data_IF_698356951539
#
_entry.id   IF_698356951539
#
_cell.length_a   1.000
_cell.length_b   1.000
_cell.length_c   1.000
_cell.angle_alpha   90.00
_cell.angle_beta   90.00
_cell.angle_gamma   90.00
#
_symmetry.space_group_name_H-M   'P 1'
#
loop_
_entity.id
_entity.type
_entity.pdbx_description
1 polymer ?
#
# COMPACT_ATOMS: atom_id res chain seq x y z
N UNK A 1 2.09 35.94 5.60
CA UNK A 1 3.43 35.68 5.47
C UNK A 1 4.34 34.63 6.60
N UNK A 2 5.14 33.47 5.84
CA UNK A 2 5.69 32.22 6.40
C UNK A 2 6.73 33.08 7.25
N UNK A 3 6.76 33.08 8.91
CA UNK A 3 7.84 33.15 9.34
C UNK A 3 9.37 31.66 9.00
N UNK A 4 10.32 32.55 8.87
CA UNK A 4 11.74 31.52 8.70
C UNK A 4 12.65 31.73 9.39
N UNK A 5 13.27 30.50 9.56
CA UNK A 5 14.55 30.24 10.20
C UNK A 5 15.82 30.40 9.34
N UNK A 6 16.63 30.73 9.18
CA UNK A 6 17.60 31.05 8.51
C UNK A 6 18.50 29.81 9.19
N UNK A 7 18.91 28.62 8.31
CA UNK A 7 19.85 27.46 8.65
C UNK A 7 21.00 27.03 7.72
N UNK A 8 22.14 27.55 7.74
CA UNK A 8 23.18 27.37 6.52
C UNK A 8 22.78 28.34 5.21
N UNK A 9 22.60 27.47 4.41
CA UNK A 9 22.22 28.47 3.00
C UNK A 9 20.32 28.20 2.70
N UNK A 10 19.63 27.53 4.08
CA UNK A 10 18.25 27.22 3.78
C UNK A 10 17.50 28.57 4.35
N UNK A 11 16.76 28.64 3.84
CA UNK A 11 15.51 29.34 5.01
C UNK A 11 14.15 28.76 4.87
N UNK A 12 14.29 27.92 6.29
CA UNK A 12 13.40 27.25 6.88
C UNK A 12 12.05 27.28 7.21
N UNK A 13 10.95 26.97 7.12
CA UNK A 13 9.91 27.86 7.66
C UNK A 13 9.94 27.75 9.65
N UNK A 14 9.60 28.26 9.78
CA UNK A 14 9.76 27.94 11.26
C UNK A 14 9.34 26.85 12.43
N UNK A 15 7.95 27.30 11.74
CA UNK A 15 6.96 26.10 12.39
C UNK A 15 7.85 24.58 11.99
N UNK A 16 8.04 24.29 10.74
CA UNK A 16 8.80 23.14 10.12
C UNK A 16 10.43 22.82 11.13
N UNK A 17 11.10 23.82 11.24
CA UNK A 17 12.51 24.06 12.10
C UNK A 17 11.82 23.53 13.63
N UNK A 18 10.76 23.98 14.27
CA UNK A 18 10.73 23.66 15.51
C UNK A 18 10.08 22.32 15.48
N UNK A 19 9.56 21.80 14.99
CA UNK A 19 8.82 20.34 14.79
C UNK A 19 9.63 19.27 14.68
N UNK A 20 10.93 19.70 13.59
CA UNK A 20 11.99 18.51 13.50
C UNK A 20 13.24 18.86 15.10
N UNK A 21 13.83 20.02 15.26
CA UNK A 21 14.21 20.48 16.80
C UNK A 21 13.56 19.36 18.23
N UNK A 22 11.92 19.96 18.11
CA UNK A 22 11.48 19.54 19.30
C UNK A 22 11.03 18.13 19.38
N UNK A 23 10.39 17.23 18.21
CA UNK A 23 9.83 16.57 17.96
C UNK A 23 10.64 15.00 17.44
N UNK A 24 10.96 15.52 15.88
CA UNK A 24 11.57 14.62 15.48
C UNK A 24 12.98 13.96 15.90
N UNK A 25 14.13 14.98 16.01
CA UNK A 25 15.50 14.89 16.65
C UNK A 25 15.75 14.15 17.79
N UNK A 26 15.13 14.31 19.04
CA UNK A 26 14.99 13.82 20.20
C UNK A 26 15.21 12.15 19.93
N UNK A 27 15.89 11.01 21.01
CA UNK A 27 15.62 10.18 20.60
C UNK A 27 16.42 9.31 19.59
N UNK A 28 16.39 9.76 18.43
CA UNK A 28 17.44 9.32 17.13
C UNK A 28 18.85 9.24 17.23
N UNK A 29 19.38 10.03 18.36
CA UNK A 29 20.73 9.63 18.33
C UNK A 29 21.65 10.70 17.18
N UNK A 30 20.87 11.53 16.40
CA UNK A 30 21.29 12.32 15.45
C UNK A 30 21.33 13.95 15.99
N UNK A 31 22.18 14.60 16.33
CA UNK A 31 22.37 15.79 16.40
C UNK A 31 21.81 16.71 15.64
N UNK A 32 21.01 17.91 15.75
CA UNK A 32 20.53 18.84 15.27
C UNK A 32 21.64 19.62 14.43
N UNK A 33 22.67 19.89 14.60
CA UNK A 33 24.17 20.60 13.37
C UNK A 33 23.90 19.46 12.77
N UNK A 34 24.26 18.39 13.10
CA UNK A 34 24.77 17.30 12.00
C UNK A 34 23.40 17.05 10.74
N UNK A 35 22.07 16.92 11.22
CA UNK A 35 21.47 17.15 10.32
C UNK A 35 21.05 17.81 9.76
N UNK A 36 21.16 19.62 10.31
CA UNK A 36 20.93 20.35 9.29
C UNK A 36 22.33 20.57 8.02
N UNK A 37 23.62 20.74 8.70
CA UNK A 37 24.33 20.69 7.87
C UNK A 37 24.12 19.31 6.41
N UNK A 38 23.33 18.42 7.02
CA UNK A 38 23.91 17.01 5.97
C UNK A 38 22.82 17.53 4.98
N UNK A 39 21.28 18.15 5.19
CA UNK A 39 20.19 18.31 4.96
C UNK A 39 20.64 19.56 3.85
N UNK A 40 21.16 20.65 4.46
CA UNK A 40 21.66 22.24 3.67
C UNK A 40 22.47 20.84 2.23
N UNK A 41 23.38 20.02 2.45
CA UNK A 41 24.99 19.60 1.42
C UNK A 41 23.95 18.93 0.75
N UNK A 42 22.70 17.69 0.67
CA UNK A 42 21.61 16.91 0.03
C UNK A 42 21.31 18.29 -0.75
N UNK A 43 20.49 19.53 -0.35
CA UNK A 43 19.83 20.10 -1.22
C UNK A 43 20.80 20.70 -1.77
N UNK A 44 21.30 21.34 -1.97
CA UNK A 44 22.44 21.82 -2.59
C UNK A 44 23.25 21.21 -3.89
N UNK A 45 23.16 19.37 -3.96
CA UNK A 45 23.97 18.82 -4.94
C UNK A 45 22.70 18.47 -5.70
N UNK A 46 21.58 17.65 -4.98
CA UNK A 46 20.99 16.70 -5.51
C UNK A 46 19.70 17.96 -6.55
N UNK A 47 18.99 19.11 -5.79
CA UNK A 47 17.89 20.37 -6.57
C UNK A 47 18.28 20.68 -7.55
N UNK A 48 19.56 20.77 -7.97
CA UNK A 48 20.16 20.91 -9.41
C UNK A 48 20.35 20.28 -10.87
N UNK A 49 19.95 18.63 -9.85
CA UNK A 49 19.86 17.31 -10.56
C UNK A 49 18.08 16.91 -10.79
N UNK A 50 17.54 17.28 -9.84
CA UNK A 50 16.02 17.35 -9.67
C UNK A 50 15.43 17.84 -11.15
N UNK A 51 15.78 19.33 -11.18
CA UNK A 51 15.05 20.36 -11.84
C UNK A 51 15.84 19.95 -13.04
N UNK A 52 17.05 19.46 -13.76
CA UNK A 52 17.59 19.03 -14.96
C UNK A 52 16.39 17.66 -15.09
N UNK A 53 16.32 16.59 -14.50
CA UNK A 53 15.29 15.79 -14.85
C UNK A 53 13.96 15.87 -15.13
N UNK A 54 13.56 17.23 -14.58
CA UNK A 54 12.08 17.60 -14.53
C UNK A 54 11.81 18.65 -15.60
N UNK A 55 13.21 19.61 -16.18
CA UNK A 55 13.32 20.16 -17.68
C UNK A 55 13.14 18.69 -18.82
N UNK A 56 13.95 17.60 -18.32
CA UNK A 56 14.21 16.09 -19.64
C UNK A 56 12.66 15.97 -19.72
N UNK A 57 11.65 15.84 -18.63
CA UNK A 57 10.42 15.40 -18.89
C UNK A 57 9.70 16.09 -20.07
N UNK A 58 9.74 17.86 -19.88
CA UNK A 58 9.22 18.46 -20.15
C UNK A 58 9.84 18.25 -22.31
N UNK A 59 10.90 18.55 -21.97
CA UNK A 59 11.69 18.16 -23.48
C UNK A 59 10.92 16.84 -24.07
N UNK A 60 11.36 16.18 -23.27
CA UNK A 60 10.75 14.84 -24.31
C UNK A 60 8.98 14.92 -24.27
N UNK A 61 8.43 15.27 -23.66
CA UNK A 61 6.76 15.85 -23.78
C UNK A 61 6.68 16.74 -25.07
N UNK A 62 7.48 18.30 -25.54
CA UNK A 62 7.77 18.97 -26.44
C UNK A 62 8.03 17.90 -27.85
N UNK A 63 8.59 17.28 -27.19
CA UNK A 63 9.49 16.35 -28.72
C UNK A 63 7.88 15.85 -29.08
N UNK A 64 7.19 15.30 -28.40
CA UNK A 64 6.32 14.18 -28.63
C UNK A 64 5.64 14.90 -29.52
N UNK A 65 4.87 16.20 -28.60
CA UNK A 65 3.99 17.28 -29.21
C UNK A 65 4.09 17.48 -30.60
N UNK A 66 5.29 17.90 -30.96
CA UNK A 66 5.99 18.48 -32.22
C UNK A 66 5.63 17.22 -33.27
N UNK A 67 5.70 16.01 -32.79
CA UNK A 67 6.00 14.60 -33.80
C UNK A 67 4.59 14.51 -34.12
N UNK A 68 3.52 14.65 -33.45
CA UNK A 68 2.18 14.49 -33.20
C UNK A 68 1.24 15.77 -34.14
N UNK A 69 1.70 16.88 -33.87
CA UNK A 69 1.83 18.07 -34.67
C UNK A 69 1.78 18.03 -36.39
N UNK A 70 3.43 16.91 -36.37
CA UNK A 70 3.30 16.98 -38.19
C UNK A 70 3.11 15.54 -38.69
N UNK A 71 2.14 14.68 -37.21
CA UNK A 71 1.96 13.77 -37.94
C UNK A 71 0.56 13.44 -37.46
N UNK A 72 -0.45 14.38 -38.03
CA UNK A 72 -2.02 14.38 -37.33
C UNK A 72 -2.55 13.36 -37.75
N UNK A 73 -3.58 12.67 -36.65
CA UNK A 73 -4.29 11.30 -37.02
C UNK A 73 -3.67 10.37 -36.40
N UNK A 74 -4.08 8.81 -36.45
CA UNK A 74 -4.01 7.76 -36.21
C UNK A 74 -2.17 7.52 -36.83
N UNK A 75 -1.44 6.96 -35.57
CA UNK A 75 -0.14 6.79 -36.59
C UNK A 75 -0.30 5.27 -37.36
N UNK A 76 -0.10 5.32 -38.33
CA UNK A 76 -0.01 4.59 -39.51
C UNK A 76 1.51 3.66 -39.51
N UNK A 77 2.61 4.64 -38.85
CA UNK A 77 3.68 3.85 -39.30
C UNK A 77 4.06 3.75 -37.66
N UNK A 78 3.94 2.41 -37.24
CA UNK A 78 4.61 2.47 -35.89
C UNK A 78 6.06 2.08 -35.89
N UNK A 79 7.02 1.31 -36.80
CA UNK A 79 8.02 1.46 -36.92
C UNK A 79 8.84 2.69 -36.70
N UNK A 80 8.40 3.69 -37.45
CA UNK A 80 8.76 5.43 -37.43
C UNK A 80 8.42 5.63 -36.20
N UNK A 81 7.08 5.56 -35.19
CA UNK A 81 6.85 6.14 -34.34
C UNK A 81 7.93 5.90 -33.27
N UNK A 82 8.40 3.90 -32.99
CA UNK A 82 9.41 3.55 -32.49
C UNK A 82 10.69 4.41 -32.45
N UNK A 83 10.93 4.58 -33.33
CA UNK A 83 12.42 4.48 -34.39
C UNK A 83 12.42 6.42 -33.41
N UNK A 84 11.40 7.32 -33.73
CA UNK A 84 11.35 8.40 -33.22
C UNK A 84 11.42 8.60 -31.10
N UNK A 85 10.49 7.59 -30.75
CA UNK A 85 10.77 7.39 -29.48
C UNK A 85 11.95 7.38 -29.00
N UNK A 86 12.89 6.19 -29.81
CA UNK A 86 14.33 5.74 -29.14
C UNK A 86 15.06 7.21 -29.44
N UNK A 87 14.95 7.79 -30.92
CA UNK A 87 15.71 8.74 -30.84
C UNK A 87 15.66 9.91 -29.78
N UNK A 88 14.23 10.43 -29.33
CA UNK A 88 14.60 11.21 -28.31
C UNK A 88 14.89 10.46 -26.96
N UNK A 89 15.27 9.57 -26.55
CA UNK A 89 15.36 9.13 -25.35
C UNK A 89 14.33 8.20 -24.64
N UNK A 90 13.02 8.20 -24.93
CA UNK A 90 11.71 8.13 -24.35
C UNK A 90 12.03 6.42 -23.87
N UNK A 91 12.47 5.81 -25.54
CA UNK A 91 12.70 3.99 -25.34
C UNK A 91 13.81 4.44 -25.11
N UNK A 92 15.08 3.30 -23.96
CA UNK A 92 15.57 2.96 -23.61
C UNK A 92 16.12 1.87 -24.36
N UNK A 93 17.53 0.98 -24.40
CA UNK A 93 17.87 -0.13 -25.27
C UNK A 93 17.18 -1.11 -23.34
N UNK A 94 16.59 -2.42 -23.77
CA UNK A 94 16.38 -2.99 -22.55
C UNK A 94 17.74 -3.47 -21.98
N UNK A 95 18.05 -3.44 -20.15
CA UNK A 95 19.14 -3.73 -19.72
C UNK A 95 20.00 -5.12 -19.87
N UNK A 96 19.13 -5.72 -20.70
CA UNK A 96 19.07 -7.65 -20.81
C UNK A 96 18.82 -8.33 -19.36
N UNK A 97 19.24 -9.79 -18.71
CA UNK A 97 19.16 -10.36 -17.49
C UNK A 97 19.59 -9.80 -16.45
N UNK A 98 18.89 -9.25 -15.33
CA UNK A 98 19.28 -8.23 -14.09
C UNK A 98 18.48 -9.11 -12.78
N UNK A 99 19.58 -9.45 -11.62
CA UNK A 99 18.85 -9.79 -10.76
C UNK A 99 18.72 -8.75 -9.38
N UNK A 100 17.81 -8.68 -8.58
CA UNK A 100 17.70 -8.00 -7.71
C UNK A 100 18.74 -8.68 -6.68
N UNK A 101 19.01 -7.81 -5.93
CA UNK A 101 20.39 -8.13 -4.70
C UNK A 101 20.14 -7.18 -3.04
N UNK A 102 18.78 -6.79 -3.36
CA UNK A 102 18.28 -5.83 -2.30
C UNK A 102 17.75 -7.27 -1.06
N UNK A 103 18.45 -7.04 0.15
CA UNK A 103 18.40 -7.81 1.34
C UNK A 103 18.24 -6.98 2.76
N UNK A 104 17.80 -7.40 3.78
CA UNK A 104 17.59 -7.38 5.01
C UNK A 104 15.31 -6.27 4.77
N UNK A 105 15.21 -6.86 4.14
CA UNK A 105 13.66 -6.70 3.64
C UNK A 105 12.63 -7.60 4.78
N UNK A 106 11.74 -6.96 5.43
CA UNK A 106 10.46 -7.71 6.17
C UNK A 106 9.56 -9.02 5.28
N UNK A 107 9.37 -9.94 6.53
CA UNK A 107 8.78 -10.94 5.60
C UNK A 107 7.58 -10.68 4.92
N UNK A 108 6.67 -9.34 5.58
CA UNK A 108 5.68 -8.99 5.21
C UNK A 108 5.55 -8.06 3.12
N UNK A 109 6.75 -7.96 2.90
CA UNK A 109 7.22 -7.14 1.67
C UNK A 109 7.76 -8.27 0.93
N UNK A 110 8.63 -9.12 1.45
CA UNK A 110 9.35 -10.21 0.82
C UNK A 110 9.40 -11.92 0.00
N UNK A 111 8.14 -11.76 1.10
CA UNK A 111 7.82 -13.37 0.79
C UNK A 111 6.41 -14.19 1.14
N UNK A 112 5.38 -12.61 1.46
CA UNK A 112 3.83 -12.60 2.00
C UNK A 112 3.11 -12.03 0.80
N UNK A 113 2.56 -12.81 0.50
CA UNK A 113 1.40 -12.29 -0.25
C UNK A 113 0.16 -12.15 0.07
N UNK A 114 -0.48 -10.44 0.13
CA UNK A 114 -1.45 -9.62 0.93
C UNK A 114 -2.41 -8.64 0.47
N UNK A 115 -3.37 -8.24 0.72
CA UNK A 115 -3.85 -6.69 0.77
C UNK A 115 -2.40 -6.19 1.14
N UNK A 116 -2.58 -4.62 0.35
CA UNK A 116 -1.98 -3.40 0.96
C UNK A 116 -2.86 -2.21 0.99
N UNK A 117 -3.11 -1.82 2.39
CA UNK A 117 -3.55 -0.57 2.26
C UNK A 117 -3.14 0.86 2.32
N UNK A 118 -3.82 1.43 1.48
CA UNK A 118 -3.27 3.06 1.63
C UNK A 118 -4.55 4.27 2.11
N UNK A 119 -3.35 5.27 2.78
CA UNK A 119 -4.68 6.18 3.45
C UNK A 119 -3.75 7.37 3.40
N UNK A 120 -4.56 8.13 3.63
CA UNK A 120 -3.88 10.09 4.08
C UNK A 120 -3.43 10.00 5.44
N UNK A 121 -2.27 10.37 5.32
CA UNK A 121 -1.11 10.02 6.76
C UNK A 121 -1.44 11.13 7.86
N UNK A 122 -2.14 12.47 6.79
CA UNK A 122 -2.70 13.91 7.84
C UNK A 122 -4.01 13.88 8.00
N UNK A 123 -4.77 11.99 8.18
CA UNK A 123 -5.87 11.92 9.10
C UNK A 123 -5.61 10.75 10.22
N UNK A 124 -5.39 11.29 11.27
CA UNK A 124 -4.82 10.27 12.75
C UNK A 124 -5.64 9.21 12.72
N UNK A 125 -6.96 9.60 12.58
CA UNK A 125 -7.69 8.16 12.97
C UNK A 125 -7.65 7.52 11.68
N UNK A 126 -7.54 7.92 10.60
CA UNK A 126 -7.91 6.75 8.99
C UNK A 126 -5.92 6.27 9.28
N UNK A 127 -5.02 6.76 9.92
CA UNK A 127 -3.28 6.22 10.00
C UNK A 127 -3.72 5.18 11.12
N UNK A 128 -4.89 5.48 12.76
CA UNK A 128 -4.60 4.24 13.47
C UNK A 128 -5.01 3.54 13.00
N UNK A 129 -6.31 3.38 12.07
CA UNK A 129 -7.32 2.40 11.61
C UNK A 129 -6.14 1.44 10.89
N UNK A 130 -5.74 1.65 9.94
CA UNK A 130 -5.17 1.61 8.77
C UNK A 130 -3.49 0.46 9.38
N UNK A 131 -2.67 1.04 10.49
CA UNK A 131 -1.85 0.50 11.54
C UNK A 131 -2.97 -0.71 11.96
N UNK A 132 -3.97 -1.12 12.64
CA UNK A 132 -4.39 -1.88 13.27
C UNK A 132 -4.79 -2.95 12.14
N UNK A 133 -5.52 -2.32 10.72
CA UNK A 133 -6.02 -3.30 9.77
C UNK A 133 -5.37 -4.56 9.37
N UNK A 134 -4.18 -4.97 10.13
CA UNK A 134 -3.34 -5.85 9.78
C UNK A 134 -4.21 -7.20 10.45
N UNK A 135 -5.34 -7.34 11.42
CA UNK A 135 -5.95 -8.01 11.80
C UNK A 135 -7.32 -7.56 12.09
N UNK A 136 -8.32 -7.85 11.29
CA UNK A 136 -9.43 -7.08 10.52
C UNK A 136 -10.88 -8.70 10.83
N UNK A 137 -11.90 -8.46 11.57
CA UNK A 137 -13.14 -9.02 12.03
C UNK A 137 -14.22 -9.71 10.82
N UNK A 138 -13.29 -10.84 10.23
CA UNK A 138 -14.31 -11.33 8.50
C UNK A 138 -15.81 -11.51 8.95
N UNK A 139 -16.27 -11.72 10.36
CA UNK A 139 -17.47 -11.04 10.64
C UNK A 139 -18.01 -10.03 10.24
N UNK A 140 -17.81 -9.42 10.94
CA UNK A 140 -18.30 -7.61 11.01
C UNK A 140 -17.54 -6.95 9.11
N UNK A 141 -16.15 -7.33 8.96
CA UNK A 141 -16.78 -7.29 7.27
C UNK A 141 -17.92 -7.97 6.24
N UNK A 142 -18.10 -9.64 7.02
CA UNK A 142 -19.53 -9.80 6.06
C UNK A 142 -20.53 -9.25 6.48
N UNK A 143 -20.71 -8.97 7.87
CA UNK A 143 -22.50 -8.53 8.62
C UNK A 143 -22.43 -6.96 7.40
N UNK A 144 -21.21 -5.89 7.63
CA UNK A 144 -21.84 -4.42 7.45
C UNK A 144 -21.98 -3.93 6.02
N UNK A 145 -20.76 -5.32 5.03
CA UNK A 145 -21.14 -5.24 4.16
C UNK A 145 -22.09 -5.53 2.66
N UNK A 146 -22.38 -5.28 1.79
CA UNK A 146 -23.43 -5.96 1.05
C UNK A 146 -22.64 -7.52 0.27
N UNK A 147 -21.70 -8.16 0.60
CA UNK A 147 -21.10 -9.57 0.43
C UNK A 147 -22.16 -10.31 0.33
N UNK A 148 -23.02 -10.14 1.91
CA UNK A 148 -24.44 -11.19 2.15
C UNK A 148 -25.52 -10.23 1.80
N UNK A 149 -26.39 -10.77 0.74
CA UNK A 149 -27.27 -10.21 0.33
C UNK A 149 -28.58 -9.74 1.34
N UNK A 150 -29.12 -8.40 1.50
CA UNK A 150 -30.27 -8.06 2.71
C UNK A 150 -31.78 -8.84 2.06
N UNK A 151 -31.91 -9.47 1.27
CA UNK A 151 -33.24 -10.21 0.81
C UNK A 151 -33.06 -11.50 1.66
N UNK A 152 -34.35 -11.91 1.86
CA UNK A 152 -35.10 -12.75 2.67
C UNK A 152 -34.89 -12.86 3.62
N UNK A 153 -34.90 -11.41 4.20
CA UNK A 153 -34.89 -10.96 5.97
C UNK A 153 -33.51 -11.03 6.70
N UNK A 154 -32.49 -10.88 5.61
CA UNK A 154 -31.43 -10.42 6.00
C UNK A 154 -30.71 -9.05 5.78
N UNK A 155 -31.46 -8.46 6.40
CA UNK A 155 -31.34 -6.85 6.40
C UNK A 155 -30.34 -6.40 7.50
N UNK A 156 -29.28 -5.55 7.52
CA UNK A 156 -28.39 -5.21 8.64
C UNK A 156 -29.42 -5.13 9.91
N UNK A 157 -30.20 -4.30 9.97
CA UNK A 157 -31.18 -3.50 10.54
C UNK A 157 -30.46 -2.39 11.41
N UNK A 158 -30.80 -1.93 12.92
CA UNK A 158 -30.24 -1.12 13.92
C UNK A 158 -29.76 -1.45 15.33
N UNK A 159 -29.24 -2.95 15.06
CA UNK A 159 -28.98 -4.19 15.87
C UNK A 159 -29.05 -5.21 15.27
N UNK A 160 -28.45 -6.41 15.99
CA UNK A 160 -28.56 -7.86 15.40
C UNK A 160 -29.40 -8.60 15.04
N UNK A 161 -29.52 -8.99 13.58
CA UNK A 161 -30.15 -10.23 13.03
C UNK A 161 -29.93 -11.11 12.90
N UNK A 162 -30.33 -12.24 13.46
CA UNK A 162 -30.10 -13.70 13.65
C UNK A 162 -30.15 -14.28 12.44
N UNK A 163 -30.99 -13.95 11.88
CA UNK A 163 -31.08 -14.58 9.82
C UNK A 163 -29.74 -13.77 9.50
N UNK A 164 -29.28 -12.98 9.29
CA UNK A 164 -28.15 -12.14 8.92
C UNK A 164 -26.96 -12.86 9.38
N UNK A 165 -26.96 -13.24 10.62
CA UNK A 165 -25.65 -13.57 11.73
C UNK A 165 -25.70 -15.15 11.38
N UNK A 166 -26.35 -16.05 10.96
CA UNK A 166 -26.46 -17.01 10.61
C UNK A 166 -26.05 -17.11 9.24
N UNK A 167 -25.78 -16.59 7.77
CA UNK A 167 -25.59 -17.02 6.88
C UNK A 167 -24.03 -15.82 6.72
N UNK A 168 -23.41 -15.21 7.71
CA UNK A 168 -22.42 -14.67 8.23
C UNK A 168 -21.45 -15.45 8.79
N UNK A 169 -21.75 -16.64 9.79
CA UNK A 169 -21.77 -17.61 10.10
C UNK A 169 -21.56 -19.09 9.12
N UNK A 170 -22.22 -19.56 8.48
CA UNK A 170 -22.19 -20.17 7.47
C UNK A 170 -21.44 -19.70 6.37
N UNK A 171 -21.54 -18.38 5.72
CA UNK A 171 -19.96 -18.03 4.89
C UNK A 171 -18.98 -18.58 5.38
N UNK A 172 -18.01 -18.28 6.68
CA UNK A 172 -17.33 -18.21 7.21
C UNK A 172 -16.71 -19.73 7.96
N UNK A 173 -17.94 -20.29 7.67
CA UNK A 173 -17.55 -21.88 7.97
C UNK A 173 -16.95 -22.51 6.39
N UNK A 174 -17.56 -21.87 5.55
CA UNK A 174 -17.23 -22.10 4.45
C UNK A 174 -15.69 -21.54 3.76
N UNK A 175 -15.07 -20.38 4.25
CA UNK A 175 -13.97 -19.94 4.27
C UNK A 175 -13.17 -20.64 5.10
N UNK A 176 -13.45 -21.68 6.34
CA UNK A 176 -12.62 -22.22 6.53
C UNK A 176 -12.77 -23.97 6.15
N UNK A 177 -13.47 -24.28 5.81
CA UNK A 177 -13.62 -25.62 4.60
C UNK A 177 -12.82 -25.37 3.34
N UNK A 178 -12.70 -24.02 3.11
CA UNK A 178 -11.76 -23.89 1.84
C UNK A 178 -9.60 -23.53 1.98
N UNK A 179 -9.50 -23.20 3.56
CA UNK A 179 -8.62 -22.85 3.92
C UNK A 179 -7.70 -23.40 4.80
N UNK A 180 -8.56 -23.88 5.57
CA UNK A 180 -8.09 -25.23 6.74
C UNK A 180 -8.85 -26.49 6.62
N UNK A 181 -9.12 -27.27 5.54
CA UNK A 181 -9.80 -28.08 5.63
C UNK A 181 -9.43 -29.57 6.82
N UNK A 182 -10.64 -29.87 7.05
CA UNK A 182 -10.99 -31.04 8.15
C UNK A 182 -10.47 -32.15 6.74
N UNK A 183 -9.69 -33.16 7.73
CA UNK A 183 -9.72 -34.50 7.30
C UNK A 183 -10.76 -35.46 6.37
N UNK A 184 -11.98 -35.34 7.36
CA UNK A 184 -13.22 -35.54 7.05
C UNK A 184 -13.95 -34.90 7.95
N UNK A 185 -15.39 -34.38 6.81
CA UNK A 185 -16.86 -33.76 7.54
C UNK A 185 -16.24 -31.87 7.12
N UNK A 186 -17.04 -31.21 7.51
CA UNK A 186 -17.30 -29.60 7.81
C UNK A 186 -17.20 -29.06 8.71
N UNK A 187 -16.40 -27.74 8.91
CA UNK A 187 -16.11 -26.83 9.94
C UNK A 187 -17.65 -26.41 10.40
N UNK A 188 -18.80 -27.05 9.32
CA UNK A 188 -20.21 -26.27 9.70
C UNK A 188 -21.04 -27.60 10.77
N UNK A 189 -20.03 -28.65 10.69
CA UNK A 189 -20.94 -29.45 12.36
C UNK A 189 -19.90 -29.88 12.79
N UNK A 190 -18.70 -28.47 13.13
CA UNK A 190 -17.58 -28.63 14.77
C UNK A 190 -19.07 -27.75 15.62
N UNK A 191 -18.87 -28.86 16.88
CA UNK A 191 -19.30 -28.56 18.15
C UNK A 191 -18.45 -28.01 19.15
N UNK A 192 -17.02 -28.35 19.20
CA UNK A 192 -15.29 -27.78 19.58
C UNK A 192 -14.58 -28.22 18.77
N UNK A 193 -13.39 -27.43 19.17
CA UNK A 193 -12.49 -26.99 19.25
C UNK A 193 -10.94 -27.20 20.21
N UNK A 194 -10.26 -28.24 20.26
CA UNK A 194 -9.29 -28.67 21.14
C UNK A 194 -8.29 -29.14 20.72
N UNK A 195 -7.00 -28.67 22.04
CA UNK A 195 -5.49 -29.35 21.26
C UNK A 195 -5.21 -30.43 22.07
N UNK A 196 -5.15 -31.86 21.38
CA UNK A 196 -4.64 -32.50 21.98
C UNK A 196 -3.56 -33.50 21.49
N UNK A 197 -2.21 -33.64 22.18
CA UNK A 197 -1.16 -33.99 21.76
C UNK A 197 -0.50 -33.12 20.97
N UNK A 198 -0.42 -32.23 21.32
CA UNK A 198 -0.36 -30.69 19.88
C UNK A 198 -0.74 -30.66 18.85
N UNK A 199 -1.67 -31.66 18.39
CA UNK A 199 -2.67 -31.64 17.48
C UNK A 199 -4.34 -30.91 17.70
N UNK A 200 -4.79 -30.28 16.40
CA UNK A 200 -6.56 -29.49 16.60
C UNK A 200 -6.82 -30.83 16.18
N UNK A 201 -7.89 -31.01 17.36
CA UNK A 201 -9.15 -31.77 17.30
C UNK A 201 -10.79 -31.20 17.44
N UNK A 202 -11.36 -31.60 16.10
CA UNK A 202 -12.62 -30.82 15.87
C UNK A 202 -13.57 -31.89 16.06
N UNK A 203 -14.29 -31.67 17.07
CA UNK A 203 -15.36 -32.83 17.04
C UNK A 203 -16.70 -32.41 16.53
N UNK A 204 -17.65 -33.49 16.09
CA UNK A 204 -18.20 -32.62 14.71
C UNK A 204 -19.94 -33.36 15.56
N UNK A 205 -20.96 -32.83 14.98
CA UNK A 205 -22.67 -33.22 15.48
C UNK A 205 -22.54 -34.57 15.46
N UNK A 206 -22.22 -35.27 14.89
CA UNK A 206 -21.80 -36.82 15.26
C UNK A 206 -21.10 -37.53 15.81
N UNK A 207 -20.12 -37.19 16.58
CA UNK A 207 -19.55 -37.55 17.80
C UNK A 207 -18.57 -37.85 17.17
N UNK A 208 -17.90 -37.73 16.39
CA UNK A 208 -16.34 -37.88 15.35
C UNK A 208 -15.27 -36.79 15.90
#
# INVERSE_FOLDING_TARGET
MTARTHVHRLQVATTLHQFIEQQVLPGTGVSSAHFWRGFDALVADLAPRNMALLAERDRIQTEMDHWHEAHPGPIRNMKAYRSFLEKIGYLVPHPGRVKTTTQNVDAELAIQAGPQLVVPILNARYALNAANARWGSLYDALYGTDVISEANGAEKGTGYNPVRGAKVIEYARYVLDRTAPLASGSHIDSTGYAIVDGQLRVTLKNGR
#
